data_IF_005702986058
#
_entry.id   IF_005702986058
#
_cell.length_a   1.000
_cell.length_b   1.000
_cell.length_c   1.000
_cell.angle_alpha   90.00
_cell.angle_beta   90.00
_cell.angle_gamma   90.00
#
_symmetry.space_group_name_H-M   'P 1'
#
loop_
_entity.id
_entity.type
_entity.pdbx_description
1 polymer ?
#
# COMPACT_ATOMS: atom_id res chain seq x y z
N UNK A 1 79.37 -10.43 -30.21
CA UNK A 1 79.54 -9.97 -31.32
C UNK A 1 78.33 -9.66 -31.88
N UNK A 2 78.32 -8.26 -31.33
CA UNK A 2 78.29 -6.67 -31.88
C UNK A 2 76.94 -6.18 -32.38
N UNK A 3 76.40 -5.22 -31.37
CA UNK A 3 75.17 -4.34 -31.97
C UNK A 3 75.85 -3.70 -33.05
N UNK A 4 75.36 -2.87 -33.66
CA UNK A 4 75.11 -1.38 -34.00
C UNK A 4 73.79 -0.90 -33.78
N UNK A 5 73.89 0.24 -33.15
CA UNK A 5 73.00 1.69 -33.12
C UNK A 5 72.90 2.26 -34.18
N UNK A 6 72.27 3.24 -34.63
CA UNK A 6 71.76 4.28 -35.14
C UNK A 6 70.57 4.19 -35.73
N UNK A 7 69.94 5.57 -35.53
CA UNK A 7 70.24 6.54 -35.59
C UNK A 7 68.93 7.76 -35.62
N UNK A 8 68.37 8.57 -34.52
CA UNK A 8 67.40 9.58 -34.64
C UNK A 8 67.11 10.80 -36.41
N UNK A 9 65.79 11.02 -36.15
CA UNK A 9 65.53 12.08 -36.43
C UNK A 9 64.62 11.95 -38.31
N UNK A 10 63.65 11.77 -38.03
CA UNK A 10 62.73 13.36 -38.90
C UNK A 10 61.33 13.07 -38.53
N UNK A 11 60.89 14.05 -37.92
CA UNK A 11 59.86 15.47 -38.49
C UNK A 11 57.96 14.50 -38.80
N UNK A 12 57.66 15.72 -37.37
CA UNK A 12 56.17 16.40 -37.98
C UNK A 12 55.75 16.12 -39.58
N UNK A 13 54.33 15.85 -39.12
CA UNK A 13 53.31 16.18 -39.60
C UNK A 13 52.04 15.53 -38.74
N UNK A 14 51.30 16.91 -38.70
CA UNK A 14 50.29 16.71 -37.30
C UNK A 14 49.05 16.45 -38.43
N UNK A 15 48.55 15.67 -37.96
CA UNK A 15 47.05 15.36 -37.93
C UNK A 15 45.81 14.85 -36.79
N UNK A 16 45.47 16.24 -36.59
CA UNK A 16 44.38 16.61 -35.94
C UNK A 16 43.18 15.89 -35.77
N UNK A 17 43.34 14.87 -35.35
CA UNK A 17 41.93 13.76 -34.85
C UNK A 17 41.26 14.10 -34.01
N UNK A 18 40.10 14.61 -34.18
CA UNK A 18 38.93 15.02 -33.73
C UNK A 18 38.49 13.94 -32.73
N UNK A 19 38.46 13.48 -31.43
CA UNK A 19 38.32 12.81 -30.91
C UNK A 19 37.31 13.11 -30.62
N UNK A 20 35.77 12.85 -31.31
CA UNK A 20 34.43 12.90 -31.10
C UNK A 20 34.46 12.46 -29.36
N UNK A 21 34.26 12.72 -28.28
CA UNK A 21 34.06 12.00 -27.01
C UNK A 21 32.55 11.65 -27.16
N UNK A 22 32.32 10.06 -27.89
CA UNK A 22 31.01 10.00 -27.89
C UNK A 22 30.49 9.60 -26.37
N UNK A 23 30.31 10.78 -25.45
CA UNK A 23 29.89 10.31 -24.31
C UNK A 23 28.40 9.45 -23.89
N UNK A 24 29.26 8.51 -23.53
CA UNK A 24 28.19 7.50 -22.55
C UNK A 24 26.56 7.93 -21.95
N UNK A 25 25.83 8.75 -22.56
CA UNK A 25 24.40 8.98 -22.07
C UNK A 25 24.10 7.78 -21.26
N UNK A 26 24.00 8.50 -20.42
CA UNK A 26 23.40 7.56 -19.29
C UNK A 26 21.97 7.64 -19.82
N UNK A 27 21.18 6.82 -19.92
CA UNK A 27 20.31 6.65 -20.48
C UNK A 27 19.24 7.19 -19.58
N UNK A 28 18.93 8.40 -19.45
CA UNK A 28 18.08 8.86 -18.94
C UNK A 28 16.31 8.44 -19.44
N UNK A 29 15.28 7.24 -18.76
CA UNK A 29 14.46 7.53 -19.34
C UNK A 29 13.74 8.74 -19.84
N UNK A 30 13.49 8.23 -21.62
CA UNK A 30 12.96 9.34 -22.52
C UNK A 30 11.74 9.42 -22.19
N UNK A 31 11.12 10.31 -21.90
CA UNK A 31 9.74 10.33 -23.07
C UNK A 31 9.48 10.67 -24.42
N UNK A 32 8.54 9.71 -25.18
CA UNK A 32 8.15 9.88 -26.20
C UNK A 32 6.97 10.46 -26.81
N UNK A 33 6.62 11.72 -26.77
CA UNK A 33 5.42 12.58 -27.02
C UNK A 33 4.20 12.18 -25.62
N UNK A 34 5.32 12.45 -24.81
CA UNK A 34 4.76 12.60 -23.13
C UNK A 34 4.28 11.03 -22.61
N UNK A 35 4.86 10.02 -23.32
CA UNK A 35 4.64 8.69 -22.99
C UNK A 35 6.04 8.50 -22.31
N UNK A 36 6.21 7.65 -20.98
CA UNK A 36 7.08 7.14 -20.59
C UNK A 36 7.80 5.54 -21.05
N UNK A 37 8.87 5.81 -21.69
CA UNK A 37 9.12 4.62 -22.66
C UNK A 37 9.84 3.31 -21.83
N UNK A 38 10.16 3.57 -20.46
CA UNK A 38 9.11 2.19 -19.95
C UNK A 38 9.38 2.50 -18.46
N UNK A 39 8.41 1.85 -17.86
CA UNK A 39 7.86 1.79 -16.69
C UNK A 39 7.81 0.97 -15.87
N UNK A 40 8.59 0.96 -14.34
CA UNK A 40 8.75 0.29 -13.75
C UNK A 40 8.05 0.28 -12.40
N UNK A 41 6.85 -0.33 -12.15
CA UNK A 41 6.35 -0.49 -10.45
C UNK A 41 6.93 -1.05 -9.37
N UNK A 42 7.37 0.02 -8.53
CA UNK A 42 8.25 -0.29 -7.32
C UNK A 42 6.95 -0.77 -5.94
N UNK A 43 7.11 -1.65 -5.87
CA UNK A 43 6.37 -2.39 -4.30
C UNK A 43 7.00 -2.78 -3.05
N UNK A 44 6.71 -2.40 -1.61
CA UNK A 44 7.42 -2.33 -0.52
C UNK A 44 7.38 -3.83 -0.21
N UNK A 45 6.48 -5.22 -0.93
CA UNK A 45 6.35 -6.25 -0.45
C UNK A 45 7.26 -7.07 -1.41
N UNK A 46 7.81 -8.09 -0.74
CA UNK A 46 8.05 -9.60 -1.03
C UNK A 46 7.11 -9.85 -2.24
N UNK A 47 7.39 -10.82 -3.39
CA UNK A 47 6.96 -11.66 -4.47
C UNK A 47 6.02 -12.27 -3.78
N UNK A 48 4.75 -11.93 -3.85
CA UNK A 48 3.41 -13.01 -3.47
C UNK A 48 2.81 -12.07 -2.56
N UNK A 49 3.87 -10.86 -1.88
CA UNK A 49 2.93 -10.25 -0.90
C UNK A 49 1.91 -9.23 -1.61
N UNK A 50 0.89 -8.81 -0.54
CA UNK A 50 -0.65 -8.16 -1.26
C UNK A 50 -0.03 -6.55 -2.14
N UNK A 51 0.80 -6.10 -2.42
CA UNK A 51 1.03 -5.16 -3.08
C UNK A 51 1.60 -5.23 -4.32
N UNK A 52 2.50 -6.52 -4.19
CA UNK A 52 3.59 -7.15 -5.41
C UNK A 52 1.89 -7.79 -6.09
N UNK A 53 0.63 -8.62 -5.46
CA UNK A 53 -0.05 -9.16 -6.28
C UNK A 53 -0.89 -8.43 -6.52
N UNK A 54 -1.35 -7.21 -6.23
CA UNK A 54 -2.37 -5.76 -6.62
C UNK A 54 -1.26 -5.49 -7.73
N UNK A 55 -0.02 -4.93 -7.47
CA UNK A 55 0.66 -4.01 -8.83
C UNK A 55 0.63 -4.92 -10.18
N UNK A 56 0.36 -6.57 -10.14
CA UNK A 56 0.84 -7.09 -11.23
C UNK A 56 -0.79 -7.20 -12.26
N UNK A 57 -1.36 -7.51 -10.96
CA UNK A 57 -3.02 -7.89 -11.73
C UNK A 57 -3.43 -6.44 -11.97
N UNK A 58 -2.91 -5.03 -11.60
CA UNK A 58 -3.52 -3.99 -12.27
C UNK A 58 -2.71 -4.19 -13.88
N UNK A 59 -1.28 -4.30 -13.75
CA UNK A 59 -0.82 -4.39 -14.85
C UNK A 59 -1.32 -5.15 -15.82
N UNK A 60 -1.90 -6.71 -15.42
CA UNK A 60 -2.37 -7.62 -16.36
C UNK A 60 -3.57 -6.71 -16.87
N UNK A 61 -4.31 -6.49 -15.96
CA UNK A 61 -5.50 -5.58 -16.89
C UNK A 61 -5.44 -4.98 -18.26
N UNK A 62 -4.61 -3.47 -17.38
CA UNK A 62 -3.75 -2.54 -18.11
C UNK A 62 -3.64 -3.53 -19.95
N UNK A 63 -3.13 -4.14 -19.53
CA UNK A 63 -2.62 -4.84 -20.98
C UNK A 63 -3.28 -5.80 -21.38
N UNK A 64 -4.11 -6.38 -21.06
CA UNK A 64 -5.78 -7.22 -21.16
C UNK A 64 -6.53 -6.25 -22.44
N UNK A 65 -6.77 -4.97 -21.70
CA UNK A 65 -7.87 -3.64 -22.01
C UNK A 65 -6.56 -2.97 -23.13
N UNK A 66 -5.34 -3.24 -23.48
CA UNK A 66 -4.89 -2.58 -24.49
C UNK A 66 -4.59 -1.34 -24.00
N UNK A 67 -4.54 -0.57 -22.41
CA UNK A 67 -4.55 0.31 -22.13
C UNK A 67 -2.75 0.72 -22.24
N UNK A 68 -1.98 -0.06 -21.86
CA UNK A 68 -0.43 -0.13 -22.18
C UNK A 68 -0.25 -1.15 -22.74
N UNK A 69 0.71 -0.56 -24.00
CA UNK A 69 1.78 -1.41 -25.10
C UNK A 69 2.56 -2.40 -24.72
N UNK A 70 3.56 -1.67 -23.57
CA UNK A 70 4.73 -2.18 -22.67
C UNK A 70 4.33 -3.32 -21.51
N UNK A 71 5.26 -4.58 -21.54
CA UNK A 71 5.33 -4.75 -19.87
C UNK A 71 5.57 -4.12 -18.55
N UNK A 72 4.81 -3.77 -17.72
CA UNK A 72 5.72 -2.54 -16.34
C UNK A 72 6.60 -3.80 -15.32
N UNK A 73 7.63 -4.12 -15.58
CA UNK A 73 8.49 -4.99 -14.65
C UNK A 73 8.20 -4.45 -13.09
N UNK A 74 7.58 -5.11 -12.50
CA UNK A 74 7.47 -4.96 -10.67
C UNK A 74 9.16 -5.24 -10.25
N UNK A 75 9.11 -4.57 -9.19
CA UNK A 75 10.42 -4.70 -8.53
C UNK A 75 9.84 -4.30 -7.04
N UNK A 76 10.56 -5.16 -6.28
CA UNK A 76 10.39 -5.99 -4.84
C UNK A 76 11.25 -4.48 -3.79
N UNK A 77 10.80 -4.00 -3.07
CA UNK A 77 11.98 -3.23 -2.47
C UNK A 77 11.52 -3.25 -0.84
N UNK A 78 11.92 -4.38 -0.47
CA UNK A 78 11.45 -4.73 1.15
C UNK A 78 12.02 -4.18 2.52
N UNK A 79 13.06 -3.35 2.64
CA UNK A 79 14.11 -2.93 3.31
C UNK A 79 13.28 -2.14 4.08
N UNK A 80 13.06 -2.08 5.68
CA UNK A 80 12.30 -1.45 6.29
C UNK A 80 11.14 -1.32 6.41
N UNK A 81 10.36 -2.43 6.02
CA UNK A 81 9.05 -1.88 5.37
C UNK A 81 8.74 -1.05 4.38
N UNK A 82 8.07 -0.47 4.10
CA UNK A 82 7.93 1.04 2.51
C UNK A 82 9.11 1.89 3.01
N UNK A 83 10.00 1.96 3.97
CA UNK A 83 11.01 2.88 4.17
C UNK A 83 11.99 2.75 2.90
N UNK A 84 12.68 1.28 2.49
CA UNK A 84 13.29 1.52 1.51
C UNK A 84 12.63 1.66 -0.23
N UNK A 85 11.74 1.37 -0.11
CA UNK A 85 10.60 1.60 -1.70
C UNK A 85 10.74 3.30 -1.60
N UNK A 86 10.24 3.70 -0.86
CA UNK A 86 10.18 5.30 -0.20
C UNK A 86 11.38 5.98 -0.40
N UNK A 87 12.89 5.75 0.03
CA UNK A 87 14.00 6.04 -0.19
C UNK A 87 14.29 5.90 -1.36
N UNK A 88 14.28 4.63 -2.35
CA UNK A 88 14.16 4.63 -3.93
C UNK A 88 13.91 5.22 -4.47
N UNK A 89 12.45 5.94 -4.58
CA UNK A 89 11.67 6.63 -5.49
C UNK A 89 12.40 7.94 -4.75
N UNK A 90 12.41 8.38 -3.51
CA UNK A 90 13.04 9.87 -3.34
C UNK A 90 14.54 10.13 -4.49
N UNK A 91 15.08 8.69 -4.14
CA UNK A 91 16.51 8.82 -5.16
C UNK A 91 16.35 8.90 -6.63
N UNK A 92 15.02 8.92 -7.16
CA UNK A 92 14.41 9.22 -8.79
C UNK A 92 13.94 10.15 -8.69
N UNK A 93 14.01 11.70 -7.90
CA UNK A 93 13.67 12.66 -8.40
C UNK A 93 13.87 12.82 -9.46
N UNK A 94 12.57 13.76 -10.37
CA UNK A 94 12.48 13.91 -12.10
C UNK A 94 12.70 13.01 -13.05
N UNK A 95 12.06 11.66 -12.37
CA UNK A 95 12.32 10.61 -13.42
C UNK A 95 11.05 9.97 -13.86
N UNK A 96 10.37 10.13 -15.03
CA UNK A 96 8.84 10.00 -15.76
C UNK A 96 8.50 8.37 -15.69
N UNK A 97 9.78 7.50 -15.38
CA UNK A 97 9.93 5.80 -15.44
C UNK A 97 9.52 5.20 -14.71
N UNK A 98 9.07 5.70 -13.66
CA UNK A 98 9.13 4.93 -12.21
C UNK A 98 8.30 5.39 -11.10
N UNK A 99 7.28 4.62 -10.60
CA UNK A 99 6.11 4.19 -9.71
C UNK A 99 6.03 3.14 -8.98
N UNK A 100 5.62 3.54 -8.03
CA UNK A 100 5.19 2.71 -6.71
C UNK A 100 3.67 2.69 -6.36
N UNK A 101 3.24 1.20 -6.19
CA UNK A 101 1.92 0.46 -5.48
C UNK A 101 1.67 0.92 -4.33
N UNK A 102 1.50 1.94 -3.33
CA UNK A 102 1.20 2.30 -2.08
C UNK A 102 -0.41 1.60 -1.65
N UNK A 103 0.08 1.69 -0.33
CA UNK A 103 -0.93 1.14 0.98
C UNK A 103 -0.92 1.83 2.37
N UNK A 104 -1.63 2.16 3.41
CA UNK A 104 -1.48 2.83 4.77
C UNK A 104 0.00 2.78 5.32
N UNK A 105 0.42 1.39 4.74
CA UNK A 105 1.99 0.83 5.59
C UNK A 105 2.32 2.27 5.33
N UNK A 106 2.79 2.65 4.06
CA UNK A 106 3.42 3.92 3.38
C UNK A 106 3.43 5.27 4.14
N UNK A 107 2.30 5.31 5.54
CA UNK A 107 1.97 6.16 6.31
C UNK A 107 2.48 5.44 7.76
N UNK A 108 1.97 4.92 7.75
CA UNK A 108 2.38 4.22 9.40
C UNK A 108 3.17 4.18 9.47
N UNK A 109 4.46 3.46 8.66
CA UNK A 109 6.04 2.77 8.76
C UNK A 109 6.59 4.08 9.63
N UNK A 110 6.64 5.42 8.46
CA UNK A 110 7.43 6.42 9.49
C UNK A 110 6.64 7.31 10.12
N UNK A 111 5.47 6.93 10.87
CA UNK A 111 5.35 7.75 11.93
C UNK A 111 5.51 6.25 13.22
N UNK A 112 6.24 4.71 12.93
CA UNK A 112 6.15 4.31 13.99
C UNK A 112 7.89 3.53 14.41
N UNK A 113 8.94 4.01 13.30
CA UNK A 113 10.00 3.66 13.50
C UNK A 113 10.92 5.02 13.34
N UNK A 114 11.86 4.79 14.53
CA UNK A 114 12.42 5.91 14.80
C UNK A 114 13.62 6.00 13.35
N UNK A 115 13.95 7.19 13.17
CA UNK A 115 15.07 7.66 12.58
C UNK A 115 15.23 7.46 11.18
N UNK A 116 13.49 7.64 10.85
CA UNK A 116 12.97 7.52 9.74
C UNK A 116 13.34 8.73 9.03
N UNK A 117 13.68 9.62 7.53
CA UNK A 117 14.24 10.51 7.20
C UNK A 117 13.30 10.76 5.70
N UNK A 118 12.40 9.68 5.28
CA UNK A 118 11.89 10.00 4.15
C UNK A 118 9.65 9.59 4.84
N UNK A 119 9.00 10.59 3.92
CA UNK A 119 8.21 10.59 3.95
C UNK A 119 6.70 10.69 2.68
N UNK A 120 5.88 9.66 2.40
CA UNK A 120 5.14 9.74 1.22
C UNK A 120 4.44 10.98 1.40
N UNK A 121 4.20 12.19 2.22
CA UNK A 121 3.82 13.36 1.75
C UNK A 121 5.49 13.97 0.30
N UNK A 122 6.39 13.59 0.54
CA UNK A 122 7.33 13.90 -0.19
C UNK A 122 7.27 13.43 -1.81
N UNK A 123 6.44 12.29 -1.98
CA UNK A 123 6.63 12.09 -3.19
C UNK A 123 5.42 12.54 -4.07
N UNK A 124 5.22 12.49 -5.22
CA UNK A 124 4.13 12.71 -5.89
C UNK A 124 2.89 11.65 -6.20
N UNK A 125 1.68 11.95 -5.91
CA UNK A 125 0.80 11.56 -5.90
C UNK A 125 0.53 11.16 -7.47
N UNK A 126 -0.37 9.99 -7.86
CA UNK A 126 -0.80 9.79 -9.08
C UNK A 126 -1.99 9.87 -8.64
N UNK A 127 -1.93 8.29 -8.06
CA UNK A 127 -4.26 8.08 -7.76
C UNK A 127 -4.39 7.17 -7.24
N UNK A 128 -5.28 7.14 -5.99
CA UNK A 128 -6.06 6.39 -5.61
C UNK A 128 -6.91 5.35 -6.56
N UNK A 129 -6.82 4.15 -6.22
CA UNK A 129 -7.37 3.37 -7.33
C UNK A 129 -8.80 2.87 -6.50
N UNK A 130 -8.77 1.91 -5.58
CA UNK A 130 -9.89 1.73 -4.17
C UNK A 130 -9.47 1.50 -3.29
N UNK A 131 -10.50 1.43 -2.08
CA UNK A 131 -10.78 1.14 -0.81
C UNK A 131 -10.99 -0.35 -0.34
N UNK A 132 -10.10 -1.16 0.08
CA UNK A 132 -10.50 -2.90 0.85
C UNK A 132 -11.13 -2.20 2.53
N UNK A 133 -12.54 -2.42 2.52
CA UNK A 133 -13.50 -2.09 3.41
C UNK A 133 -12.98 -2.76 4.37
N UNK A 134 -12.20 -2.94 5.74
CA UNK A 134 -12.39 -3.39 7.04
C UNK A 134 -13.08 -3.48 7.50
N UNK A 135 -13.82 -5.00 7.97
CA UNK A 135 -14.51 -5.38 8.68
C UNK A 135 -14.24 -6.06 10.04
N UNK A 136 -14.79 -6.34 11.09
CA UNK A 136 -15.17 -6.48 12.16
C UNK A 136 -15.53 -7.66 11.98
N UNK A 137 -15.46 -8.96 12.93
CA UNK A 137 -15.46 -10.48 12.64
C UNK A 137 -15.38 -11.47 13.65
N UNK A 138 -16.56 -11.88 14.23
CA UNK A 138 -16.29 -12.60 14.94
C UNK A 138 -16.71 -14.72 14.42
N UNK A 139 -15.89 -15.68 15.49
CA UNK A 139 -16.55 -17.07 14.84
C UNK A 139 -18.08 -16.71 14.90
N UNK A 140 -19.04 -17.84 14.05
CA UNK A 140 -20.15 -18.25 13.50
C UNK A 140 -20.94 -18.17 14.49
N UNK A 141 -20.78 -19.06 15.81
CA UNK A 141 -20.95 -19.43 16.99
C UNK A 141 -20.80 -18.40 18.45
N UNK A 142 -20.29 -17.00 17.63
CA UNK A 142 -19.99 -16.55 18.90
C UNK A 142 -20.66 -15.84 19.56
N UNK A 143 -20.78 -15.47 20.80
CA UNK A 143 -21.74 -14.73 21.75
C UNK A 143 -21.89 -13.43 21.30
N UNK A 144 -20.87 -12.57 20.64
CA UNK A 144 -21.23 -11.34 20.05
C UNK A 144 -21.37 -11.38 19.22
N UNK A 145 -22.42 -10.15 19.12
CA UNK A 145 -23.29 -9.92 17.78
C UNK A 145 -23.09 -8.34 17.37
N UNK A 146 -22.13 -7.75 17.78
CA UNK A 146 -22.00 -6.56 17.50
C UNK A 146 -20.65 -6.24 18.51
N UNK A 147 -19.96 -5.48 17.92
CA UNK A 147 -18.62 -4.65 18.37
C UNK A 147 -18.53 -4.24 19.99
N UNK A 148 -19.41 -3.46 20.06
CA UNK A 148 -19.87 -3.53 21.81
C UNK A 148 -19.95 -4.11 22.32
N UNK A 149 -20.89 -5.84 21.84
CA UNK A 149 -20.90 -6.84 22.65
C UNK A 149 -19.39 -7.16 23.33
N UNK A 150 -18.85 -7.53 22.08
CA UNK A 150 -17.70 -7.75 22.48
C UNK A 150 -16.28 -6.94 23.28
N UNK A 151 -16.75 -5.17 23.16
CA UNK A 151 -16.20 -4.64 24.06
C UNK A 151 -16.37 -4.64 25.54
N UNK A 152 -17.90 -4.90 25.47
CA UNK A 152 -18.52 -5.15 26.74
C UNK A 152 -17.95 -6.47 27.40
N UNK A 153 -17.92 -7.41 26.96
CA UNK A 153 -16.94 -8.61 26.92
C UNK A 153 -15.71 -8.75 27.66
N UNK A 154 -14.92 -8.15 26.59
CA UNK A 154 -13.57 -7.68 27.47
C UNK A 154 -13.44 -6.91 29.04
N UNK A 155 -14.43 -5.67 28.53
CA UNK A 155 -14.80 -5.29 30.15
C UNK A 155 -14.91 -6.18 31.29
N UNK A 156 -15.67 -7.25 31.03
CA UNK A 156 -15.97 -8.17 31.77
C UNK A 156 -14.29 -9.21 32.11
N UNK A 157 -13.79 -9.06 31.36
CA UNK A 157 -12.79 -9.87 31.35
C UNK A 157 -11.19 -9.38 30.88
N UNK A 158 -10.97 -8.22 31.25
CA UNK A 158 -9.73 -7.58 31.14
C UNK A 158 -8.49 -8.93 30.60
N UNK A 159 -7.96 -8.40 29.53
CA UNK A 159 -6.62 -9.26 29.06
C UNK A 159 -6.80 -11.01 28.43
N UNK A 160 -8.28 -11.40 28.67
CA UNK A 160 -8.93 -12.64 28.41
C UNK A 160 -9.37 -13.17 26.85
N UNK A 161 -9.98 -11.85 26.31
CA UNK A 161 -10.25 -11.70 24.84
C UNK A 161 -8.90 -12.11 24.19
N UNK A 162 -9.00 -12.14 23.01
CA UNK A 162 -7.63 -11.75 21.68
C UNK A 162 -8.56 -11.54 20.62
N UNK A 163 -7.79 -10.58 19.81
CA UNK A 163 -7.79 -10.08 18.49
C UNK A 163 -6.88 -10.73 17.78
N UNK A 164 -7.01 -11.62 16.72
CA UNK A 164 -5.64 -12.15 15.69
C UNK A 164 -6.55 -11.02 14.45
N UNK A 165 -4.55 -10.86 14.31
CA UNK A 165 -4.43 -9.77 13.07
C UNK A 165 -3.33 -9.89 12.31
N UNK A 166 -2.54 -8.57 11.91
CA UNK A 166 -1.41 -9.31 11.05
C UNK A 166 0.08 -8.39 11.78
N UNK A 167 0.25 -7.24 11.67
CA UNK A 167 1.41 -6.88 12.57
C UNK A 167 1.11 -6.07 13.67
N UNK A 168 1.61 -5.47 14.69
CA UNK A 168 1.61 -4.90 16.05
C UNK A 168 1.62 -3.14 15.70
N UNK A 169 1.97 -3.22 13.50
CA UNK A 169 1.82 -1.45 13.41
C UNK A 169 0.79 -1.69 12.08
N UNK A 170 0.26 -2.94 11.38
CA UNK A 170 -0.81 -2.94 10.78
C UNK A 170 -2.17 -2.39 11.19
N UNK A 171 -3.07 -1.95 9.86
CA UNK A 171 -4.22 -1.16 9.98
C UNK A 171 -4.90 -1.87 11.35
N UNK A 172 -5.09 -3.06 11.19
CA UNK A 172 -5.81 -3.91 12.17
C UNK A 172 -5.63 -3.71 13.42
N UNK A 173 -4.38 -3.85 13.85
CA UNK A 173 -3.89 -4.06 15.30
C UNK A 173 -3.82 -2.41 15.32
N UNK A 174 -3.82 -1.30 15.12
CA UNK A 174 -4.04 0.42 14.83
C UNK A 174 -5.82 0.41 15.64
N UNK A 175 -6.76 0.10 14.67
CA UNK A 175 -8.14 -0.08 14.84
C UNK A 175 -8.18 -0.63 16.38
N UNK A 176 -7.80 -1.92 16.54
CA UNK A 176 -8.00 -2.68 17.96
C UNK A 176 -7.64 -1.94 19.02
N UNK A 177 -6.38 -1.07 19.10
CA UNK A 177 -5.59 -0.49 20.06
C UNK A 177 -6.57 1.20 20.39
N UNK A 178 -6.85 1.67 18.91
CA UNK A 178 -8.30 2.70 19.28
C UNK A 178 -9.36 2.34 20.22
N UNK A 179 -9.73 1.38 19.80
CA UNK A 179 -11.15 0.67 20.29
C UNK A 179 -11.02 0.54 21.99
N UNK A 180 -9.96 -0.20 22.04
CA UNK A 180 -9.07 -0.10 23.07
C UNK A 180 -9.00 1.13 24.39
N UNK A 181 -8.12 1.54 23.34
CA UNK A 181 -7.99 2.94 24.34
C UNK A 181 -8.96 4.34 24.84
N UNK A 182 -10.19 4.00 23.66
CA UNK A 182 -11.49 4.80 23.35
C UNK A 182 -12.09 3.98 24.69
N UNK A 183 -12.06 2.73 24.93
CA UNK A 183 -13.35 2.19 25.61
C UNK A 183 -12.86 2.01 27.18
N UNK A 184 -11.58 2.35 27.17
CA UNK A 184 -10.75 1.59 28.38
C UNK A 184 -11.19 0.26 28.52
N UNK A 185 -10.81 -0.45 27.70
CA UNK A 185 -10.87 -1.97 27.55
C UNK A 185 -9.72 -2.28 27.59
N UNK A 186 -9.29 -4.09 27.98
CA UNK A 186 -8.09 -4.29 27.42
C UNK A 186 -8.18 -6.17 26.78
N UNK A 187 -7.44 -6.47 25.65
CA UNK A 187 -7.64 -7.61 25.24
C UNK A 187 -6.72 -7.91 24.71
N UNK A 188 -5.78 -8.96 24.48
CA UNK A 188 -4.78 -9.49 23.70
C UNK A 188 -4.49 -9.50 21.84
N UNK A 189 -3.44 -9.19 21.89
CA UNK A 189 -3.29 -9.37 20.35
C UNK A 189 -2.40 -10.47 19.75
N UNK A 190 -2.58 -11.41 19.07
CA UNK A 190 -2.41 -12.38 18.41
C UNK A 190 -2.11 -12.38 17.00
N UNK A 191 -0.71 -12.20 16.98
CA UNK A 191 -0.32 -11.67 14.80
C UNK A 191 0.43 -12.88 14.25
N UNK A 192 -0.21 -12.35 13.52
CA UNK A 192 0.10 -13.79 11.92
C UNK A 192 0.26 -13.13 10.77
N UNK A 193 1.65 -13.18 9.99
CA UNK A 193 1.48 -12.65 8.65
C UNK A 193 1.04 -13.47 7.54
N UNK A 194 0.38 -14.50 7.62
CA UNK A 194 -0.75 -14.75 6.58
C UNK A 194 -2.05 -14.89 7.00
N UNK A 195 -2.53 -14.62 6.10
CA UNK A 195 -4.29 -13.96 6.30
C UNK A 195 -4.86 -15.70 6.56
N UNK A 196 -4.46 -16.60 5.94
CA UNK A 196 -5.09 -18.53 6.52
C UNK A 196 -4.91 -18.58 7.76
N UNK A 197 -3.49 -18.17 7.94
CA UNK A 197 -3.52 -18.32 10.06
C UNK A 197 -4.48 -17.63 10.50
N UNK A 198 -4.14 -16.22 10.29
CA UNK A 198 -5.13 -15.64 11.17
C UNK A 198 -7.11 -16.00 11.37
N UNK A 199 -7.75 -16.05 10.43
CA UNK A 199 -8.91 -17.20 9.91
C UNK A 199 -8.97 -18.14 10.60
N UNK A 200 -7.78 -19.02 10.52
CA UNK A 200 -7.52 -20.26 11.28
C UNK A 200 -7.80 -20.44 12.86
N UNK A 201 -6.87 -19.02 13.57
CA UNK A 201 -6.72 -18.77 14.44
C UNK A 201 -8.31 -18.35 15.32
N UNK A 202 -8.59 -17.80 14.58
CA UNK A 202 -10.68 -17.28 14.49
C UNK A 202 -11.07 -18.48 14.81
N UNK A 203 -11.28 -19.54 13.88
CA UNK A 203 -12.31 -20.72 13.45
C UNK A 203 -11.80 -21.58 14.84
N UNK A 204 -10.61 -22.21 15.28
CA UNK A 204 -10.11 -22.87 16.48
C UNK A 204 -10.70 -21.99 17.86
N UNK A 205 -10.79 -20.39 18.01
CA UNK A 205 -11.52 -20.02 19.09
C UNK A 205 -10.12 -19.61 19.89
N UNK A 206 -8.94 -19.47 18.90
CA UNK A 206 -7.64 -19.18 19.80
C UNK A 206 -7.72 -17.71 19.92
N UNK A 207 -8.65 -16.71 18.83
CA UNK A 207 -9.20 -15.47 19.13
C UNK A 207 -10.62 -15.43 18.83
N UNK A 208 -10.81 -14.16 19.50
CA UNK A 208 -12.38 -14.20 19.84
C UNK A 208 -12.73 -13.30 18.33
N UNK A 209 -12.03 -12.20 17.79
CA UNK A 209 -12.22 -11.28 16.92
C UNK A 209 -10.85 -11.00 15.86
N UNK A 210 -11.50 -10.96 14.77
CA UNK A 210 -10.04 -10.16 13.71
C UNK A 210 -10.77 -8.98 13.09
N UNK A 211 -10.06 -8.09 12.57
CA UNK A 211 -10.29 -7.22 11.82
C UNK A 211 -9.16 -7.50 10.40
N UNK A 212 -10.34 -7.27 9.15
CA UNK A 212 -9.71 -7.30 8.05
C UNK A 212 -10.57 -7.15 6.66
N UNK A 213 -9.67 -7.51 5.50
CA UNK A 213 -10.54 -7.24 4.21
C UNK A 213 -11.82 -8.31 4.10
N UNK A 214 -12.52 -8.00 2.62
CA UNK A 214 -13.97 -8.68 2.81
C UNK A 214 -13.41 -9.96 1.93
N UNK A 215 -12.23 -9.73 1.64
CA UNK A 215 -11.70 -11.16 1.32
C UNK A 215 -11.11 -12.45 2.09
N UNK A 216 -11.04 -11.84 3.48
CA UNK A 216 -10.76 -12.88 4.01
C UNK A 216 -12.03 -13.18 4.71
N UNK A 217 -13.10 -12.99 4.62
CA UNK A 217 -14.10 -13.77 5.44
C UNK A 217 -15.21 -14.01 4.52
N UNK A 218 -15.16 -13.85 3.12
CA UNK A 218 -16.42 -14.29 2.15
C UNK A 218 -16.09 -15.68 2.17
N UNK A 219 -15.82 -16.42 2.04
CA UNK A 219 -15.90 -17.63 2.07
C UNK A 219 -16.31 -18.39 3.64
N UNK A 220 -15.75 -18.22 4.56
CA UNK A 220 -16.16 -18.40 5.88
C UNK A 220 -17.61 -17.90 6.23
N UNK A 221 -18.12 -16.83 5.96
CA UNK A 221 -19.09 -16.25 6.13
C UNK A 221 -20.28 -17.16 5.10
N UNK A 222 -20.18 -17.45 3.87
CA UNK A 222 -21.08 -18.33 3.12
C UNK A 222 -21.50 -19.34 3.84
N UNK A 223 -20.90 -20.22 4.73
CA UNK A 223 -21.01 -21.53 5.20
C UNK A 223 -21.11 -21.21 6.42
N UNK A 224 -21.54 -19.94 6.99
CA UNK A 224 -21.33 -20.09 8.29
C UNK A 224 -20.40 -19.94 9.73
N UNK A 225 -18.94 -20.14 9.35
CA UNK A 225 -18.11 -20.30 10.25
C UNK A 225 -17.71 -18.84 10.62
N UNK A 226 -18.42 -18.17 10.14
CA UNK A 226 -17.64 -16.28 10.93
C UNK A 226 -18.78 -15.69 10.48
N UNK A 227 -18.93 -14.79 10.96
CA UNK A 227 -20.13 -13.75 11.21
C UNK A 227 -19.43 -12.49 11.18
N UNK A 228 -19.56 -11.45 10.35
CA UNK A 228 -18.93 -9.88 10.15
C UNK A 228 -20.00 -9.28 10.74
N UNK A 229 -19.61 -8.38 11.51
CA UNK A 229 -19.98 -7.91 12.95
C UNK A 229 -20.38 -6.12 12.91
N UNK A 230 -19.37 -5.61 12.01
CA UNK A 230 -19.28 -4.36 11.27
C UNK A 230 -18.51 -4.13 10.22
N UNK A 231 -18.83 -2.68 9.96
CA UNK A 231 -17.46 -2.00 8.82
C UNK A 231 -17.10 -1.33 10.21
N UNK A 232 -15.63 -1.05 9.82
CA UNK A 232 -14.56 -0.20 10.56
C UNK A 232 -14.58 1.64 9.74
N UNK A 233 -15.10 1.42 8.61
CA UNK A 233 -15.21 2.97 8.24
C UNK A 233 -16.71 2.85 8.34
N UNK A 234 -17.18 4.24 8.32
CA UNK A 234 -18.69 5.22 8.45
C UNK A 234 -18.60 4.67 6.51
N UNK A 235 -18.55 3.58 5.87
CA UNK A 235 -19.08 3.36 4.63
C UNK A 235 -19.64 2.23 4.06
N UNK A 236 -20.57 2.24 3.16
CA UNK A 236 -21.02 1.02 3.05
C UNK A 236 -20.60 0.10 1.87
N UNK A 237 -20.57 -1.34 2.16
CA UNK A 237 -19.68 -2.21 1.64
C UNK A 237 -20.46 -3.55 1.00
N UNK A 238 -20.45 -3.50 -0.29
CA UNK A 238 -21.67 -4.07 -1.07
C UNK A 238 -21.83 -5.45 -1.12
N UNK A 239 -20.77 -6.10 -0.60
CA UNK A 239 -20.95 -7.66 -0.02
C UNK A 239 -21.60 -7.64 1.23
N UNK A 240 -22.18 -6.80 1.71
CA UNK A 240 -22.34 -6.70 3.18
C UNK A 240 -22.96 -5.42 3.35
N UNK A 241 -24.07 -5.17 2.71
CA UNK A 241 -24.49 -3.82 2.47
C UNK A 241 -26.14 -3.81 3.94
N UNK A 242 -25.98 -4.35 4.57
CA UNK A 242 -26.62 -4.35 6.05
C UNK A 242 -25.80 -3.93 7.29
N UNK A 243 -24.53 -4.28 6.79
CA UNK A 243 -23.63 -3.58 8.22
C UNK A 243 -23.92 -2.49 8.45
N UNK A 244 -23.76 -1.78 9.72
CA UNK A 244 -23.14 -0.99 10.10
C UNK A 244 -21.80 -0.83 10.73
N UNK A 245 -21.61 0.51 10.82
CA UNK A 245 -20.11 0.95 11.11
C UNK A 245 -20.03 0.65 12.73
N UNK A 246 -18.45 0.99 12.93
CA UNK A 246 -18.13 0.72 14.70
C UNK A 246 -18.80 1.94 14.99
N UNK A 247 -18.45 3.26 15.07
CA UNK A 247 -19.08 4.23 14.90
C UNK A 247 -20.78 4.54 15.08
N UNK A 248 -21.39 3.85 14.32
CA UNK A 248 -22.99 4.12 14.20
C UNK A 248 -23.27 2.84 15.58
N UNK A 249 -22.61 1.90 15.89
CA UNK A 249 -22.81 1.00 17.13
C UNK A 249 -22.26 1.99 18.25
N UNK A 250 -22.03 3.17 18.14
CA UNK A 250 -22.08 4.00 19.11
C UNK A 250 -20.34 4.18 19.66
N UNK A 251 -19.32 3.34 19.12
CA UNK A 251 -18.24 3.89 19.38
C UNK A 251 -17.28 4.15 18.61
N UNK A 252 -17.35 6.13 18.27
CA UNK A 252 -16.70 6.94 18.00
C UNK A 252 -15.82 7.09 18.38
N UNK A 253 -14.38 5.93 17.83
CA UNK A 253 -12.81 6.44 18.00
C UNK A 253 -12.21 7.29 17.52
N UNK A 254 -13.33 8.19 16.47
CA UNK A 254 -12.16 9.44 15.75
C UNK A 254 -11.86 8.63 14.48
N UNK A 255 -10.63 9.44 13.35
CA UNK A 255 -10.62 9.32 12.75
C UNK A 255 -9.72 7.42 12.18
N UNK A 256 -10.46 6.52 11.79
CA UNK A 256 -9.77 5.61 11.49
C UNK A 256 -8.38 5.35 10.32
N UNK A 257 -7.59 4.76 9.66
CA UNK A 257 -6.91 4.12 8.95
C UNK A 257 -7.86 3.78 7.83
N UNK A 258 -8.20 4.09 6.69
CA UNK A 258 -8.67 3.88 5.91
C UNK A 258 -7.79 3.09 4.62
N UNK A 259 -8.05 1.62 4.91
CA UNK A 259 -6.97 0.88 3.51
C UNK A 259 -7.37 1.09 1.91
N UNK A 260 -6.74 2.07 1.82
CA UNK A 260 -6.78 2.09 0.19
C UNK A 260 -5.58 1.64 -0.65
N UNK A 261 -5.79 1.49 -2.14
CA UNK A 261 -4.81 1.47 -2.84
C UNK A 261 -4.61 2.07 -4.28
N UNK A 262 -3.46 2.57 -4.19
CA UNK A 262 -2.88 3.80 -5.23
C UNK A 262 -1.69 3.60 -5.37
N UNK A 263 -0.85 4.73 -6.39
CA UNK A 263 -0.09 5.14 -7.02
C UNK A 263 0.60 6.28 -6.85
N UNK A 264 1.86 6.13 -6.15
CA UNK A 264 3.01 7.47 -6.35
C UNK A 264 3.75 7.14 -7.35
N UNK A 265 4.21 8.65 -7.70
CA UNK A 265 5.96 9.22 -8.71
C UNK A 265 6.80 9.47 -7.64
N UNK A 266 8.44 9.12 -7.84
CA UNK A 266 9.32 10.44 -7.47
C UNK A 266 9.04 11.64 -7.53
N UNK A 267 9.49 12.33 -6.61
CA UNK A 267 9.46 14.13 -6.29
C UNK A 267 9.79 14.44 -7.56
N UNK A 268 8.72 15.30 -7.72
CA UNK A 268 9.02 16.27 -9.51
C UNK A 268 8.93 15.55 -10.34
N UNK A 269 8.22 14.45 -10.40
CA UNK A 269 7.94 13.89 -11.89
C UNK A 269 7.06 15.20 -12.87
N UNK A 270 7.90 14.45 -13.91
CA UNK A 270 7.41 15.70 -14.97
C UNK A 270 6.11 15.59 -15.32
N UNK A 271 5.06 16.74 -15.47
CA UNK A 271 3.56 16.55 -15.92
C UNK A 271 2.88 15.88 -16.83
N UNK A 272 3.56 15.38 -18.10
CA UNK A 272 3.11 15.12 -18.59
C UNK A 272 3.32 13.62 -18.80
N UNK A 273 4.48 13.09 -18.07
CA UNK A 273 4.32 11.89 -17.41
C UNK A 273 2.88 11.38 -16.35
N UNK A 274 3.00 12.88 -15.37
CA UNK A 274 1.66 12.46 -14.65
C UNK A 274 0.57 12.28 -14.87
N UNK A 275 0.65 13.08 -16.01
CA UNK A 275 -0.83 13.24 -16.78
C UNK A 275 -0.88 11.76 -18.04
N UNK A 276 0.22 10.88 -18.33
CA UNK A 276 -0.15 9.81 -18.56
C UNK A 276 -0.63 8.67 -18.01
N UNK A 277 -0.47 8.91 -16.62
CA UNK A 277 -0.63 8.00 -15.46
C UNK A 277 -1.80 7.95 -15.04
N UNK A 278 -1.89 9.47 -14.92
CA UNK A 278 -3.55 9.57 -14.47
C UNK A 278 -4.69 9.10 -15.63
N UNK A 279 -4.56 9.55 -16.34
CA UNK A 279 -5.23 9.18 -17.85
C UNK A 279 -5.29 7.55 -17.84
N UNK A 280 -4.04 7.00 -17.79
CA UNK A 280 -4.31 5.33 -17.85
C UNK A 280 -5.40 4.41 -16.58
N UNK A 281 -4.33 5.02 -15.48
CA UNK A 281 -5.39 4.43 -14.15
C UNK A 281 -7.32 5.14 -14.38
N UNK A 282 -7.27 6.21 -14.97
CA UNK A 282 -8.69 6.38 -14.87
C UNK A 282 -9.57 5.62 -16.07
N UNK A 283 -8.81 5.37 -16.93
CA UNK A 283 -9.51 4.28 -18.44
C UNK A 283 -9.42 2.78 -17.65
N UNK A 284 -8.34 2.06 -16.86
CA UNK A 284 -8.69 1.31 -16.14
C UNK A 284 -9.63 0.79 -15.03
N UNK A 285 -9.77 2.04 -13.96
CA UNK A 285 -10.75 1.96 -13.44
C UNK A 285 -12.33 1.88 -13.56
N UNK A 286 -12.43 2.52 -15.05
CA UNK A 286 -13.86 2.40 -15.85
C UNK A 286 -14.13 0.94 -17.13
N UNK A 287 -12.45 0.34 -16.72
CA UNK A 287 -12.64 -0.72 -18.09
C UNK A 287 -13.92 -2.12 -17.23
N UNK A 288 -13.90 -2.63 -18.06
CA UNK A 288 -15.02 -3.82 -17.60
C UNK A 288 -14.43 -5.17 -17.01
N UNK A 289 -12.92 -5.34 -17.14
CA UNK A 289 -12.38 -6.25 -16.35
C UNK A 289 -11.39 -5.76 -14.71
N UNK A 290 -12.17 -4.42 -14.68
CA UNK A 290 -11.91 -3.71 -13.54
C UNK A 290 -12.80 -3.65 -12.68
N UNK A 291 -13.95 -4.20 -13.02
CA UNK A 291 -15.14 -4.14 -12.27
C UNK A 291 -15.35 -5.62 -11.25
N UNK A 292 -14.61 -6.67 -12.23
CA UNK A 292 -14.81 -7.80 -12.34
C UNK A 292 -13.71 -8.13 -11.09
N UNK A 293 -12.66 -7.69 -11.27
CA UNK A 293 -11.29 -7.92 -10.12
C UNK A 293 -11.66 -7.19 -9.00
N UNK A 294 -12.38 -6.09 -8.63
CA UNK A 294 -13.15 -5.24 -7.40
C UNK A 294 -14.11 -5.77 -6.76
N UNK A 295 -15.48 -6.54 -7.54
CA UNK A 295 -16.43 -7.11 -6.82
C UNK A 295 -15.43 -8.79 -6.37
N UNK A 296 -14.75 -9.40 -6.99
CA UNK A 296 -13.87 -10.75 -6.57
C UNK A 296 -13.25 -10.39 -5.10
N UNK A 297 -12.77 -9.12 -5.39
CA UNK A 297 -11.94 -8.60 -3.70
C UNK A 297 -12.70 -8.24 -3.10
N UNK A 298 -14.04 -7.60 -2.96
CA UNK A 298 -15.00 -7.43 -2.10
C UNK A 298 -14.18 -6.03 -1.54
N UNK A 299 -13.66 -5.32 -2.55
CA UNK A 299 -13.35 -3.72 -2.41
C UNK A 299 -14.04 -3.04 -3.37
N UNK A 300 -13.87 -1.19 -2.91
CA UNK A 300 -14.94 -0.43 -3.17
C UNK A 300 -13.61 -0.02 -4.64
N UNK A 301 -14.33 0.61 -5.52
CA UNK A 301 -13.46 1.77 -6.54
C UNK A 301 -13.64 2.84 -5.87
N UNK A 302 -12.71 3.57 -5.54
CA UNK A 302 -12.28 5.07 -5.10
C UNK A 302 -11.69 5.51 -5.76
N UNK A 303 -11.83 5.95 -7.33
CA UNK A 303 -10.70 6.77 -8.13
C UNK A 303 -10.66 8.73 -7.44
N UNK A 304 -9.23 8.60 -7.19
CA UNK A 304 -8.96 9.42 -6.81
C UNK A 304 -8.01 10.20 -7.59
N UNK A 305 -7.80 11.20 -8.03
CA UNK A 305 -6.49 11.59 -9.28
C UNK A 305 -5.54 12.74 -8.20
N UNK A 306 -4.90 13.22 -9.01
CA UNK A 306 -3.43 13.32 -8.02
C UNK A 306 -3.59 15.19 -7.10
N UNK A 307 -4.74 15.69 -7.58
CA UNK A 307 -5.49 16.58 -6.91
C UNK A 307 -6.18 16.33 -5.80
N UNK A 308 -6.63 15.10 -5.76
CA UNK A 308 -7.44 14.80 -4.40
C UNK A 308 -6.64 14.03 -3.71
N UNK A 309 -6.15 13.04 -4.29
CA UNK A 309 -4.91 11.79 -3.31
C UNK A 309 -4.04 12.34 -2.90
N UNK A 310 -3.35 13.36 -3.05
CA UNK A 310 -2.57 14.59 -2.79
C UNK A 310 -2.94 14.80 -1.12
N UNK A 311 -4.41 15.47 -1.08
CA UNK A 311 -4.84 15.83 0.24
C UNK A 311 -5.17 14.91 1.17
N UNK A 312 -5.96 13.75 0.35
CA UNK A 312 -6.13 12.28 0.97
C UNK A 312 -5.03 11.87 1.72
N UNK A 313 -3.96 11.71 1.06
CA UNK A 313 -2.74 11.58 1.71
C UNK A 313 -2.78 11.99 2.70
N UNK A 314 -2.56 13.31 2.61
CA UNK A 314 -2.26 14.29 3.78
C UNK A 314 -3.21 14.03 5.19
N UNK A 315 -4.42 13.91 4.71
CA UNK A 315 -5.23 13.99 5.94
C UNK A 315 -4.98 12.78 6.59
N UNK A 316 -4.93 11.17 5.95
CA UNK A 316 -4.84 10.08 6.73
C UNK A 316 -3.50 10.30 7.36
N UNK A 317 -2.07 10.69 6.58
CA UNK A 317 -0.81 10.91 7.55
C UNK A 317 -1.16 11.66 9.00
N UNK A 318 -2.13 12.74 8.92
CA UNK A 318 -1.78 13.47 10.09
C UNK A 318 -2.72 13.20 11.41
N UNK A 319 -4.38 12.41 10.77
CA UNK A 319 -4.92 11.55 11.58
C UNK A 319 -4.41 10.65 12.13
N UNK A 320 -3.09 9.81 11.16
CA UNK A 320 -2.53 8.72 11.85
C UNK A 320 -1.62 8.91 12.86
N UNK A 321 -1.24 10.26 12.72
CA UNK A 321 -0.02 10.69 13.75
C UNK A 321 -0.60 10.87 14.52
N UNK A 322 -1.76 11.38 14.72
CA UNK A 322 -2.59 11.90 16.31
C UNK A 322 -3.60 10.39 16.64
N UNK A 323 -3.70 9.49 15.90
CA UNK A 323 -3.95 8.35 16.42
C UNK A 323 -2.67 7.49 16.88
N UNK A 324 -1.46 7.35 16.52
CA UNK A 324 -0.39 6.41 17.05
C UNK A 324 -0.04 7.26 18.42
N UNK A 325 0.03 8.56 18.52
CA UNK A 325 0.61 9.27 19.56
C UNK A 325 -0.17 9.18 20.65
N UNK A 326 -1.96 8.97 20.64
CA UNK A 326 -2.72 8.94 21.65
C UNK A 326 -2.86 6.99 21.74
N UNK A 327 -2.22 6.07 21.41
CA UNK A 327 -2.23 5.16 21.65
C UNK A 327 -1.05 5.09 22.38
N UNK A 328 -0.12 5.46 22.09
CA UNK A 328 1.34 5.40 22.89
C UNK A 328 2.27 4.73 22.03
N UNK A 329 2.13 4.97 20.82
CA UNK A 329 3.27 3.84 19.43
C UNK A 329 4.03 5.01 18.98
N UNK A 330 3.76 6.40 19.41
CA UNK A 330 5.25 7.41 18.99
C UNK A 330 6.26 6.79 19.51
N UNK A 331 7.15 6.80 18.25
CA UNK A 331 8.64 6.32 18.74
C UNK A 331 9.16 7.21 20.09
N UNK A 332 10.26 5.95 20.86
CA UNK A 332 10.81 6.32 22.27
C UNK A 332 12.02 6.35 21.00
#
# INVERSE_FOLDING_TARGET
>A
MDMPQMSRRTMLIGTASVFALAGCGLQRGGMSGGVPSRTQVVVHTGPGGGSDVFARQVIKLMQTDKLIADNWPVSNQTEGSSIGAMSYLRGRKGRPDTIAAVTPTWLVTPLTLSGTSVSITELQPIAALLIEPQLVAVRGDSPYHTVTDFVEGARKQPDHLVQVGGSITATDSLIGKALQSKTDTQWKFLSFADSGQRIAALLRGDAQMMIGASTDFLDQVKVGAVRVVATVADRKVPTFPELTSIKAQGLDVGPLPEEFRGFVGPPNMPADALQYYQDTFHKLVSAPGWNDFVDENGSVTDYLDASKFGPFLKEQNDSLAVLIDSIGLTQQ
#
